data_IF_116338370409
#
_entry.id   IF_116338370409
#
_cell.length_a   1.000
_cell.length_b   1.000
_cell.length_c   1.000
_cell.angle_alpha   90.00
_cell.angle_beta   90.00
_cell.angle_gamma   90.00
#
_symmetry.space_group_name_H-M   'P 1'
#
loop_
_entity.id
_entity.type
_entity.pdbx_description
1 polymer ?
#
# COMPACT_ATOMS: atom_id res chain seq x y z
N UNK A 1 16.20 -5.01 0.89
CA UNK A 1 16.61 -3.79 0.50
C UNK A 1 14.63 -3.75 -0.31
N UNK A 2 14.58 -2.63 0.04
CA UNK A 2 13.30 -2.38 -0.16
C UNK A 2 12.67 -2.15 -2.12
N UNK A 3 13.58 -2.19 -2.83
CA UNK A 3 13.41 -2.05 -4.42
C UNK A 3 13.41 -3.67 -4.65
N UNK A 4 14.46 -4.40 -3.67
CA UNK A 4 13.89 -5.99 -3.95
C UNK A 4 12.79 -6.50 -3.77
N UNK A 5 12.22 -6.02 -2.75
CA UNK A 5 10.65 -6.39 -1.74
C UNK A 5 9.53 -6.36 -2.88
N UNK A 6 9.89 -4.74 -3.51
CA UNK A 6 8.65 -4.64 -4.31
C UNK A 6 8.63 -5.24 -5.73
N UNK A 7 10.48 -5.39 -5.82
CA UNK A 7 10.39 -6.58 -7.45
C UNK A 7 9.55 -7.94 -6.59
N UNK A 8 9.63 -8.49 -5.81
CA UNK A 8 9.72 -10.10 -5.38
C UNK A 8 8.09 -10.16 -5.29
N UNK A 9 7.18 -8.55 -4.74
CA UNK A 9 5.93 -8.94 -4.74
C UNK A 9 5.14 -7.93 -6.15
N UNK A 10 5.66 -8.31 -7.12
CA UNK A 10 5.23 -7.61 -7.92
C UNK A 10 4.20 -6.10 -8.09
N UNK A 11 5.02 -5.67 -7.13
CA UNK A 11 4.12 -4.03 -6.58
C UNK A 11 4.93 -2.62 -7.27
N UNK A 12 4.28 -1.83 -7.64
CA UNK A 12 4.83 -0.88 -8.64
C UNK A 12 4.90 0.74 -7.42
N UNK A 13 5.52 1.19 -8.17
CA UNK A 13 5.71 3.06 -7.22
C UNK A 13 4.38 3.36 -6.44
N UNK A 14 3.17 3.24 -7.23
CA UNK A 14 2.05 3.85 -6.86
C UNK A 14 1.28 2.86 -5.79
N UNK A 15 1.68 1.73 -5.61
CA UNK A 15 1.14 1.11 -4.82
C UNK A 15 1.83 1.05 -3.19
N UNK A 16 3.39 1.36 -3.43
CA UNK A 16 4.10 1.71 -2.36
C UNK A 16 3.72 2.93 -2.02
N UNK A 17 3.73 3.78 -2.91
CA UNK A 17 3.09 5.18 -1.93
C UNK A 17 1.59 5.22 -1.78
N UNK A 18 0.97 4.53 -1.86
CA UNK A 18 -0.53 4.31 -1.25
C UNK A 18 -0.43 3.75 -0.03
N UNK A 19 0.44 2.51 -0.02
CA UNK A 19 0.77 2.19 1.21
C UNK A 19 1.33 2.92 2.18
N UNK A 20 2.65 3.71 1.52
CA UNK A 20 3.01 4.93 2.87
C UNK A 20 2.05 5.67 3.37
N UNK A 21 1.25 5.89 2.45
CA UNK A 21 -0.14 7.34 2.99
C UNK A 21 -0.98 6.61 3.38
N UNK A 22 -1.11 5.22 2.96
CA UNK A 22 -2.16 4.56 4.31
C UNK A 22 -1.80 4.28 5.78
N UNK A 23 -0.10 4.31 6.11
CA UNK A 23 0.53 4.13 7.18
C UNK A 23 0.86 5.34 7.64
N UNK A 24 0.02 6.13 7.32
CA UNK A 24 0.45 7.80 7.65
C UNK A 24 -1.35 8.29 8.07
N UNK A 25 -2.08 7.64 7.92
CA UNK A 25 -3.11 7.65 8.15
C UNK A 25 -4.55 8.35 7.28
N UNK A 26 -3.56 8.58 5.79
CA UNK A 26 -4.71 8.92 4.88
C UNK A 26 -5.77 8.28 4.88
N UNK A 27 -7.00 8.33 4.23
CA UNK A 27 -8.07 7.71 3.84
C UNK A 27 -8.09 7.80 2.17
N UNK A 28 -8.25 7.26 1.74
CA UNK A 28 -8.61 6.55 -0.06
C UNK A 28 -9.08 8.01 -0.47
N UNK A 29 -10.30 8.60 -0.02
CA UNK A 29 -10.32 9.71 -0.87
C UNK A 29 -9.28 11.30 -0.41
N UNK A 30 -8.66 10.50 0.79
CA UNK A 30 -7.10 12.20 0.73
C UNK A 30 -6.11 11.49 -0.36
N UNK A 31 -6.37 10.06 -0.22
CA UNK A 31 -4.80 9.46 -1.04
C UNK A 31 -5.15 10.30 -2.77
N UNK A 32 -6.66 10.03 -3.08
CA UNK A 32 -7.39 10.15 -4.63
C UNK A 32 -6.47 11.73 -4.99
N UNK A 33 -6.54 12.85 -3.64
CA UNK A 33 -6.23 14.06 -4.00
C UNK A 33 -4.95 14.52 -4.15
N UNK A 34 -3.65 13.26 -3.78
CA UNK A 34 -2.44 13.47 -3.74
C UNK A 34 -1.71 13.53 -4.93
N UNK A 35 -1.04 14.97 -5.02
CA UNK A 35 -0.32 15.47 -6.71
C UNK A 35 0.13 13.82 -7.37
N UNK A 36 -0.59 14.28 -8.65
CA UNK A 36 0.58 12.59 -9.04
C UNK A 36 0.12 11.46 -9.14
N UNK A 37 -1.71 11.17 -8.11
CA UNK A 37 -2.15 10.13 -7.77
C UNK A 37 -3.33 9.98 -9.03
N UNK A 38 -2.91 8.93 -9.94
CA UNK A 38 -4.36 9.22 -11.05
C UNK A 38 -4.97 7.85 -10.57
N UNK A 39 -5.46 7.60 -9.64
CA UNK A 39 -6.50 6.41 -9.14
C UNK A 39 -7.57 7.35 -8.56
N UNK A 40 -8.79 6.83 -8.49
CA UNK A 40 -10.04 7.06 -7.85
C UNK A 40 -10.18 6.10 -6.61
N UNK A 41 -10.95 6.41 -5.93
CA UNK A 41 -11.20 5.75 -4.27
C UNK A 41 -11.53 3.92 -4.77
N UNK A 42 -12.12 3.65 -5.78
CA UNK A 42 -12.60 2.60 -6.03
C UNK A 42 -11.43 2.12 -6.99
N UNK A 43 -10.20 2.22 -7.49
CA UNK A 43 -9.13 1.61 -8.06
C UNK A 43 -8.10 1.96 -6.88
N UNK A 44 -8.53 2.48 -6.07
CA UNK A 44 -7.61 2.40 -4.90
C UNK A 44 -8.14 0.85 -3.86
N UNK A 45 -9.49 1.00 -3.99
CA UNK A 45 -10.09 -0.59 -3.50
C UNK A 45 -9.72 -1.55 -3.67
N UNK A 46 -9.79 -1.63 -5.32
CA UNK A 46 -8.93 -2.75 -6.06
C UNK A 46 -7.87 -2.98 -5.73
N UNK A 47 -6.75 -1.90 -5.79
CA UNK A 47 -5.38 -1.49 -5.20
C UNK A 47 -5.16 -2.70 -3.69
N UNK A 48 -5.98 -2.30 -3.05
CA UNK A 48 -5.75 -2.52 -1.57
C UNK A 48 -6.30 -4.10 -1.24
N UNK A 49 -7.00 -4.84 -2.74
CA UNK A 49 -7.27 -6.00 -2.58
C UNK A 49 -6.41 -6.64 -2.83
N UNK A 50 -5.68 -6.33 -4.10
CA UNK A 50 -5.01 -7.09 -5.06
C UNK A 50 -3.60 -7.39 -3.90
N UNK A 51 -3.46 -6.32 -3.35
CA UNK A 51 -2.33 -6.26 -2.36
C UNK A 51 -2.73 -7.26 -1.28
N UNK A 52 -3.48 -7.50 -0.60
CA UNK A 52 -3.59 -8.42 0.57
C UNK A 52 -3.46 -9.79 -0.40
N UNK A 53 -4.11 -9.63 -1.89
CA UNK A 53 -3.68 -11.25 -2.19
C UNK A 53 -2.10 -11.66 -2.65
N UNK A 54 -1.34 -10.49 -2.79
CA UNK A 54 -0.02 -10.56 -3.26
C UNK A 54 1.15 -10.71 -1.83
N UNK A 55 0.32 -10.14 -0.64
CA UNK A 55 1.28 -9.72 0.86
C UNK A 55 1.26 -11.02 1.54
N UNK A 56 -0.12 -11.45 1.56
CA UNK A 56 -0.84 -12.20 3.03
C UNK A 56 -0.64 -13.90 1.91
N UNK A 57 -0.19 -14.78 2.82
CA UNK A 57 -0.13 -16.65 2.26
C UNK A 57 -1.32 -16.87 2.48
N UNK A 58 -2.28 -17.07 3.11
CA UNK A 58 -3.29 -17.34 4.03
C UNK A 58 -4.68 -16.77 3.64
N UNK A 59 -4.91 -15.80 2.75
CA UNK A 59 -6.18 -15.01 2.61
C UNK A 59 -6.69 -15.97 1.77
N UNK A 60 -8.31 -16.15 2.15
CA UNK A 60 -9.16 -16.80 1.10
C UNK A 60 -9.20 -15.57 0.13
N UNK A 61 -9.85 -15.64 -0.92
CA UNK A 61 -10.22 -14.87 -2.38
C UNK A 61 -11.62 -14.68 -1.58
N UNK A 62 -11.53 -13.22 -1.49
CA UNK A 62 -13.13 -12.25 -1.06
C UNK A 62 -12.59 -12.16 0.63
N UNK A 63 -12.15 -12.36 1.08
CA UNK A 63 -11.78 -12.27 2.33
C UNK A 63 -10.89 -10.83 2.68
N UNK A 64 -11.61 -9.90 3.65
CA UNK A 64 -11.21 -8.13 3.41
C UNK A 64 -10.02 -8.95 4.93
N UNK A 65 -9.25 -7.94 4.68
CA UNK A 65 -8.29 -7.28 5.23
C UNK A 65 -8.31 -6.05 5.50
N UNK A 66 -8.50 -4.86 7.32
CA UNK A 66 -8.12 -4.08 6.87
C UNK A 66 -7.01 -3.23 6.77
N UNK A 67 -7.24 -1.93 6.40
CA UNK A 67 -5.96 -1.26 6.46
C UNK A 67 -5.33 -1.09 7.39
N UNK A 68 -4.95 -1.33 8.13
CA UNK A 68 -3.85 -1.29 9.39
C UNK A 68 -3.21 -2.83 9.36
N UNK A 69 -3.85 -3.42 9.32
CA UNK A 69 -2.76 -5.11 8.91
C UNK A 69 -2.48 -5.12 7.99
N UNK A 70 -2.83 -4.29 6.80
CA UNK A 70 -2.03 -4.41 5.10
C UNK A 70 -0.59 -3.37 5.37
N UNK A 71 -1.11 -2.68 6.38
CA UNK A 71 0.39 -1.66 6.68
C UNK A 71 1.47 -2.37 7.10
N UNK A 72 1.13 -2.57 8.48
CA UNK A 72 1.49 -3.81 9.14
C UNK A 72 2.66 -4.63 8.15
N UNK A 73 1.72 -5.59 7.95
CA UNK A 73 2.75 -6.49 7.07
C UNK A 73 3.17 -6.22 5.58
N UNK A 74 3.12 -4.29 5.39
CA UNK A 74 3.94 -4.14 4.41
C UNK A 74 5.16 -3.20 5.45
N UNK A 75 5.42 -2.88 6.69
CA UNK A 75 6.16 -2.73 7.14
C UNK A 75 7.02 -4.15 7.37
N UNK A 76 6.45 -5.00 7.86
CA UNK A 76 7.29 -6.57 7.75
C UNK A 76 8.08 -7.21 7.10
N UNK A 77 7.66 -6.52 5.49
CA UNK A 77 8.50 -7.39 4.80
C UNK A 77 9.15 -5.88 3.76
N UNK A 78 9.07 -5.21 4.72
CA UNK A 78 9.77 -3.36 3.98
C UNK A 78 9.59 -3.28 2.87
N UNK A 79 8.31 -3.57 2.51
CA UNK A 79 7.80 -2.72 1.40
C UNK A 79 8.02 -1.04 1.69
N UNK A 80 7.77 -1.17 2.66
CA UNK A 80 7.53 0.81 3.48
C UNK A 80 8.59 0.67 4.52
N UNK A 81 9.05 1.80 4.58
CA UNK A 81 9.92 1.92 6.08
C UNK A 81 9.58 3.33 6.71
N UNK A 82 9.43 2.91 7.68
CA UNK A 82 8.85 4.31 8.86
C UNK A 82 9.96 5.30 8.57
N UNK A 83 11.19 5.10 8.51
CA UNK A 83 12.51 6.13 8.22
C UNK A 83 11.66 6.67 6.50
N UNK A 84 10.64 6.40 6.20
CA UNK A 84 10.41 6.90 4.07
C UNK A 84 9.08 7.20 4.30
N UNK A 85 8.90 7.36 5.41
CA UNK A 85 6.74 7.56 5.53
C UNK A 85 6.43 8.85 4.93
N UNK A 86 7.38 9.45 5.12
CA UNK A 86 7.43 11.33 4.62
C UNK A 86 8.19 11.77 3.80
N UNK A 87 8.60 10.60 2.69
CA UNK A 87 9.42 10.94 1.78
C UNK A 87 8.41 12.17 0.40
N UNK A 88 7.13 11.95 0.60
CA UNK A 88 6.91 12.25 -0.19
C UNK A 88 6.16 13.72 -0.21
N UNK A 89 5.83 14.06 1.23
CA UNK A 89 5.39 14.93 1.81
C UNK A 89 6.17 16.17 1.57
N UNK A 90 6.35 17.13 0.28
CA UNK A 90 7.02 18.12 0.39
C UNK A 90 6.07 19.75 -0.61
#
# INVERSE_FOLDING_TARGET
MRQEALIDYEIDEYDERFLRHLALGYTKEQITNLRGMPFGVKSLEKRQNELVQKLFDNVRKGQSVNATRLVVRALELRIIDIDNLYSDEE
#
